data_IF_788237796424
#
_entry.id   IF_788237796424
#
_cell.length_a   1.000
_cell.length_b   1.000
_cell.length_c   1.000
_cell.angle_alpha   90.00
_cell.angle_beta   90.00
_cell.angle_gamma   90.00
#
_symmetry.space_group_name_H-M   'P 1'
#
loop_
_entity.id
_entity.type
_entity.pdbx_description
1 polymer ?
#
# COMPACT_ATOMS: atom_id res chain seq x y z
N UNK A 1 18.42 35.07 -32.18
CA UNK A 1 18.34 33.20 -32.49
C UNK A 1 19.31 32.99 -31.96
N UNK A 2 19.20 32.53 -30.24
CA UNK A 2 20.18 32.04 -30.11
C UNK A 2 20.46 30.34 -29.83
N UNK A 3 21.25 29.59 -30.09
CA UNK A 3 21.53 28.45 -29.94
C UNK A 3 21.37 27.99 -28.74
N UNK A 4 20.62 26.83 -28.95
CA UNK A 4 20.13 25.62 -28.02
C UNK A 4 21.67 24.69 -27.59
N UNK A 5 22.42 25.21 -27.43
CA UNK A 5 23.13 24.34 -26.69
C UNK A 5 22.83 23.06 -25.38
N UNK A 6 22.31 21.78 -26.58
CA UNK A 6 22.12 20.86 -26.13
C UNK A 6 22.87 20.43 -24.77
N UNK A 7 22.50 20.27 -23.60
CA UNK A 7 22.79 19.61 -22.29
C UNK A 7 23.98 18.48 -22.63
N UNK A 8 25.20 18.74 -22.47
CA UNK A 8 26.15 17.31 -22.62
C UNK A 8 25.67 16.34 -21.88
N UNK A 9 25.61 15.41 -21.77
CA UNK A 9 25.40 14.15 -20.89
C UNK A 9 26.01 14.20 -20.01
N UNK A 10 26.39 14.03 -18.81
CA UNK A 10 27.32 13.44 -18.17
C UNK A 10 27.52 12.55 -18.07
N UNK A 11 28.64 11.69 -17.78
CA UNK A 11 29.20 10.26 -17.86
C UNK A 11 28.96 9.66 -16.61
N UNK A 12 28.41 8.90 -15.82
CA UNK A 12 28.21 8.21 -14.65
C UNK A 12 29.79 8.49 -14.01
N UNK A 13 30.27 8.97 -13.17
CA UNK A 13 31.29 9.03 -12.15
C UNK A 13 31.69 7.64 -11.21
N UNK A 14 32.25 6.80 -11.58
CA UNK A 14 32.84 6.01 -10.68
C UNK A 14 33.03 6.07 -9.60
N UNK A 15 32.11 6.14 -8.17
CA UNK A 15 32.76 6.56 -7.08
C UNK A 15 33.21 5.31 -6.39
N UNK A 16 34.19 5.53 -5.83
CA UNK A 16 34.87 4.49 -4.46
C UNK A 16 34.01 4.17 -3.49
N UNK A 17 33.81 2.77 -3.45
CA UNK A 17 32.88 1.98 -2.49
C UNK A 17 32.94 2.72 -1.13
N UNK A 18 34.33 3.07 -0.54
CA UNK A 18 34.66 3.98 0.78
C UNK A 18 33.71 5.05 0.96
N UNK A 19 33.26 5.81 0.04
CA UNK A 19 32.63 7.34 -0.47
C UNK A 19 31.33 7.11 0.06
N UNK A 20 31.39 5.78 0.28
CA UNK A 20 29.25 5.85 0.52
C UNK A 20 29.32 5.19 1.70
N UNK A 21 29.99 4.37 2.13
CA UNK A 21 30.79 4.23 3.65
C UNK A 21 30.72 5.50 4.65
N UNK A 22 30.96 6.39 4.23
CA UNK A 22 30.85 7.78 5.10
C UNK A 22 29.44 8.84 5.18
N UNK A 23 28.30 8.47 4.94
CA UNK A 23 27.41 9.03 4.54
C UNK A 23 26.63 8.64 5.99
N UNK A 24 26.80 9.16 7.30
CA UNK A 24 26.36 9.36 8.37
C UNK A 24 25.14 10.14 8.22
N UNK A 25 23.83 9.49 8.08
CA UNK A 25 22.76 10.78 8.15
C UNK A 25 21.57 9.46 8.24
N UNK A 26 21.26 8.53 7.47
CA UNK A 26 20.13 7.31 7.92
C UNK A 26 20.26 6.34 7.74
N UNK A 27 19.46 5.21 8.82
CA UNK A 27 19.21 3.80 8.52
C UNK A 27 19.80 3.13 7.12
N UNK A 28 20.30 2.43 6.69
CA UNK A 28 20.67 1.81 5.59
C UNK A 28 19.03 1.38 4.69
N UNK A 29 19.03 1.92 3.95
CA UNK A 29 17.98 1.94 2.97
C UNK A 29 17.72 -0.04 2.38
N UNK A 30 18.57 -0.65 2.59
CA UNK A 30 18.45 -2.33 2.21
C UNK A 30 18.31 -2.55 3.75
N UNK A 31 18.43 -1.99 4.75
CA UNK A 31 18.11 -2.87 6.24
C UNK A 31 16.65 -2.29 6.41
N UNK A 32 16.36 -1.27 6.17
CA UNK A 32 14.67 -0.62 5.86
C UNK A 32 13.75 -1.83 5.37
N UNK A 33 14.69 -1.63 3.86
CA UNK A 33 13.42 -2.59 2.90
C UNK A 33 13.49 -4.21 3.24
N UNK A 34 14.74 -4.74 3.43
CA UNK A 34 14.59 -5.77 4.47
C UNK A 34 13.53 -6.43 5.97
N UNK A 35 13.83 -5.15 6.70
CA UNK A 35 12.37 -5.06 7.86
C UNK A 35 11.76 -5.18 7.18
N UNK A 36 10.86 -4.56 5.97
CA UNK A 36 9.77 -3.78 5.86
C UNK A 36 9.20 -5.35 4.90
N UNK A 37 9.62 -6.14 4.03
CA UNK A 37 9.50 -7.31 3.81
C UNK A 37 9.55 -8.33 4.83
N UNK A 38 10.42 -8.24 5.45
CA UNK A 38 10.13 -9.77 6.61
C UNK A 38 8.78 -9.09 7.40
N UNK A 39 8.81 -8.40 8.10
CA UNK A 39 7.66 -8.20 8.62
C UNK A 39 6.41 -8.48 8.09
N UNK A 40 5.81 -7.49 6.49
CA UNK A 40 5.04 -8.12 5.97
C UNK A 40 4.88 -9.36 5.68
N UNK A 41 5.80 -10.63 5.18
CA UNK A 41 6.37 -11.67 5.22
C UNK A 41 5.58 -12.68 6.21
N UNK A 42 6.33 -12.06 7.23
CA UNK A 42 5.89 -12.65 8.72
C UNK A 42 4.25 -12.60 9.05
N UNK A 43 4.01 -11.52 9.02
CA UNK A 43 1.91 -10.87 8.97
C UNK A 43 1.62 -11.97 8.29
N UNK A 44 1.55 -11.93 6.90
CA UNK A 44 0.93 -13.07 6.06
C UNK A 44 0.93 -14.52 6.39
N UNK A 45 2.14 -14.93 6.58
CA UNK A 45 2.45 -16.43 7.09
C UNK A 45 2.03 -16.39 8.33
N UNK A 46 1.64 -15.96 9.11
CA UNK A 46 0.84 -15.81 10.79
C UNK A 46 -0.17 -15.87 10.31
N UNK A 47 -1.14 -15.27 9.89
CA UNK A 47 -2.54 -15.28 9.41
C UNK A 47 -2.84 -16.91 8.46
N UNK A 48 -1.82 -16.88 7.65
CA UNK A 48 -2.39 -18.61 6.98
C UNK A 48 -1.82 -19.90 7.75
N UNK A 49 -0.99 -19.65 8.41
CA UNK A 49 -0.41 -20.43 9.72
C UNK A 49 -1.52 -20.94 10.48
N UNK A 50 -2.14 -20.19 10.99
CA UNK A 50 -3.76 -20.00 11.95
C UNK A 50 -4.81 -19.20 11.09
N UNK A 51 -5.55 -20.39 10.30
CA UNK A 51 -7.02 -19.28 9.15
C UNK A 51 -7.94 -19.43 10.44
N UNK A 52 -8.22 -19.68 11.46
CA UNK A 52 -9.16 -19.45 12.39
C UNK A 52 -10.03 -18.17 12.15
N UNK A 53 -10.79 -17.96 11.72
CA UNK A 53 -11.42 -17.16 10.92
C UNK A 53 -11.66 -15.28 12.14
N UNK A 54 -11.56 -15.94 13.54
CA UNK A 54 -11.47 -14.60 14.31
C UNK A 54 -10.26 -14.02 14.17
N UNK A 55 -9.06 -15.28 13.82
CA UNK A 55 -7.22 -14.27 13.55
C UNK A 55 -7.57 -13.09 12.64
N UNK A 56 -8.33 -13.42 11.49
CA UNK A 56 -8.44 -12.29 10.20
C UNK A 56 -9.42 -11.17 10.87
N UNK A 57 -10.41 -11.54 11.03
CA UNK A 57 -11.40 -10.41 11.42
C UNK A 57 -10.80 -9.49 12.99
N UNK A 58 -10.08 -10.03 14.19
CA UNK A 58 -9.04 -9.73 14.90
C UNK A 58 -8.23 -8.87 14.17
N UNK A 59 -7.62 -9.42 13.14
CA UNK A 59 -6.33 -8.88 12.70
C UNK A 59 -6.64 -7.35 11.95
N UNK A 60 -7.71 -7.42 11.47
CA UNK A 60 -9.08 -5.99 10.81
C UNK A 60 -8.90 -5.52 11.41
N UNK A 61 -9.43 -5.79 12.66
CA UNK A 61 -10.19 -4.77 13.64
C UNK A 61 -9.09 -4.35 14.42
N UNK A 62 -7.92 -5.08 14.37
CA UNK A 62 -6.83 -4.40 15.49
C UNK A 62 -6.12 -3.19 15.09
N UNK A 63 -6.20 -3.31 13.42
CA UNK A 63 -5.56 -2.18 12.65
C UNK A 63 -6.20 -0.81 12.94
N UNK A 64 -7.83 -1.32 12.71
CA UNK A 64 -8.38 -0.23 13.40
C UNK A 64 -8.26 0.48 14.62
N UNK A 65 -8.20 0.10 15.12
CA UNK A 65 -8.15 0.06 17.14
C UNK A 65 -6.74 0.40 17.49
N UNK A 66 -5.77 -0.15 17.27
CA UNK A 66 -4.64 -0.09 17.90
C UNK A 66 -3.21 0.52 16.73
N UNK A 67 -4.18 0.97 15.68
CA UNK A 67 -2.86 1.18 14.48
C UNK A 67 -1.83 0.19 14.07
N UNK A 68 -1.35 0.26 12.92
CA UNK A 68 -0.57 -0.51 12.38
C UNK A 68 0.77 0.82 11.95
N UNK A 69 0.76 2.05 13.28
CA UNK A 69 1.49 3.05 13.03
C UNK A 69 3.28 2.82 12.66
N UNK A 70 4.22 2.07 13.22
CA UNK A 70 5.30 1.52 12.75
C UNK A 70 5.71 0.93 12.16
N UNK A 71 4.39 0.00 11.53
CA UNK A 71 4.62 -0.28 10.26
C UNK A 71 4.43 0.01 9.23
N UNK A 72 3.40 0.99 8.89
CA UNK A 72 2.73 1.82 8.86
C UNK A 72 3.98 3.21 7.77
N UNK A 73 4.94 3.44 8.98
CA UNK A 73 5.79 4.45 8.24
C UNK A 73 6.97 3.00 7.74
N UNK A 74 7.36 2.36 8.16
CA UNK A 74 7.64 1.16 7.61
C UNK A 74 7.64 0.89 6.32
N UNK A 75 6.37 0.47 5.92
CA UNK A 75 5.82 0.28 4.80
C UNK A 75 5.71 1.62 3.84
N UNK A 76 5.32 2.67 4.09
CA UNK A 76 5.03 3.41 3.18
C UNK A 76 5.87 3.72 2.11
N UNK A 77 6.82 3.82 2.51
CA UNK A 77 8.31 3.83 1.17
C UNK A 77 8.42 2.69 1.00
N UNK A 78 7.66 1.78 0.98
CA UNK A 78 7.61 0.29 -0.05
C UNK A 78 7.33 0.64 -1.75
N UNK A 79 8.45 0.07 -2.64
CA UNK A 79 7.98 0.21 -3.50
C UNK A 79 6.23 -0.45 -4.14
N UNK A 80 5.39 0.58 -5.04
CA UNK A 80 3.86 -0.14 -5.00
C UNK A 80 3.36 -1.43 -4.86
N UNK A 81 4.18 -2.09 -5.72
CA UNK A 81 4.30 -3.68 -6.55
C UNK A 81 5.11 -4.11 -6.00
N UNK A 82 5.81 -4.11 -4.41
CA UNK A 82 5.87 -4.96 -3.71
C UNK A 82 5.35 -5.18 -2.64
N UNK A 83 5.19 -6.50 -1.89
CA UNK A 83 4.12 -6.78 -1.00
C UNK A 83 4.20 -6.19 0.35
N UNK A 84 4.81 -5.27 1.34
CA UNK A 84 5.03 -4.36 2.04
C UNK A 84 4.13 -3.35 1.70
N UNK A 85 4.46 -2.67 0.81
CA UNK A 85 3.52 -1.49 -0.20
C UNK A 85 2.40 -1.74 -1.12
N UNK A 86 1.73 -3.03 -1.36
CA UNK A 86 0.25 -3.17 -1.45
C UNK A 86 -0.30 -3.63 -0.02
N UNK A 87 0.19 -4.05 1.00
CA UNK A 87 -0.43 -4.29 1.63
C UNK A 87 -0.78 -2.58 2.63
N UNK A 88 0.12 -1.72 2.35
CA UNK A 88 -0.23 -0.12 3.36
C UNK A 88 -1.12 0.22 2.51
N UNK A 89 -0.96 0.06 1.33
CA UNK A 89 -2.13 0.70 -0.12
C UNK A 89 -3.61 0.40 0.64
N UNK A 90 -3.45 -1.00 0.63
CA UNK A 90 -4.82 -1.89 1.36
C UNK A 90 -5.49 -1.37 2.72
N UNK A 91 -4.34 -1.55 3.13
CA UNK A 91 -4.54 -0.52 5.01
C UNK A 91 -5.07 0.61 4.83
N UNK A 92 -4.61 1.58 4.05
CA UNK A 92 -4.62 3.39 4.49
C UNK A 92 -6.00 2.96 3.08
N UNK A 93 -6.39 2.22 2.37
CA UNK A 93 -7.80 2.51 1.80
C UNK A 93 -8.70 1.83 2.35
N UNK A 94 -8.29 0.63 3.61
CA UNK A 94 -9.89 0.66 4.29
C UNK A 94 -10.00 1.44 5.34
N UNK A 95 -8.83 2.35 6.00
CA UNK A 95 -8.63 3.52 6.75
C UNK A 95 -9.73 4.60 6.20
N UNK A 96 -9.39 4.89 5.25
CA UNK A 96 -9.90 6.28 4.50
C UNK A 96 -11.81 5.60 4.31
N UNK A 97 -12.23 4.74 3.77
CA UNK A 97 -13.14 3.91 3.89
C UNK A 97 -13.86 3.91 5.12
N UNK A 98 -12.97 3.43 5.95
CA UNK A 98 -14.13 3.05 7.61
C UNK A 98 -14.31 4.67 8.30
N UNK A 99 -13.02 5.65 7.67
CA UNK A 99 -13.15 6.85 8.31
C UNK A 99 -14.24 7.95 7.49
N UNK A 100 -14.94 8.00 6.68
CA UNK A 100 -16.12 8.53 5.88
C UNK A 100 -16.18 7.87 4.70
N UNK A 101 -16.87 6.50 5.08
CA UNK A 101 -18.01 5.56 4.28
C UNK A 101 -18.67 6.44 3.27
N UNK A 102 -19.23 7.45 3.62
CA UNK A 102 -20.29 8.08 2.59
C UNK A 102 -19.61 9.09 1.79
N UNK A 103 -18.29 9.64 2.02
CA UNK A 103 -17.67 10.50 1.11
C UNK A 103 -16.99 9.13 0.20
N UNK A 104 -16.42 8.56 0.67
CA UNK A 104 -16.08 7.09 0.22
C UNK A 104 -16.59 6.26 -1.29
N UNK A 105 -17.84 6.16 -1.28
CA UNK A 105 -18.68 6.08 -2.26
C UNK A 105 -19.44 7.09 -3.18
N UNK A 106 -19.60 8.18 -2.69
CA UNK A 106 -19.93 9.50 -3.44
C UNK A 106 -18.49 9.41 -4.37
N UNK A 107 -17.27 9.12 -3.27
CA UNK A 107 -16.35 9.72 -4.73
C UNK A 107 -16.09 7.95 -5.36
N UNK A 108 -16.27 7.38 -5.19
CA UNK A 108 -16.34 5.95 -6.17
C UNK A 108 -17.44 6.12 -7.00
N UNK A 109 -18.53 6.60 -6.75
CA UNK A 109 -19.43 6.72 -7.80
C UNK A 109 -19.38 7.63 -8.89
N UNK A 110 -18.84 8.95 -8.45
CA UNK A 110 -17.98 9.94 -8.99
C UNK A 110 -17.42 9.57 -10.15
N UNK A 111 -16.21 8.68 -9.71
CA UNK A 111 -15.10 8.12 -10.25
C UNK A 111 -15.79 7.03 -11.60
N UNK A 112 -16.39 5.98 -11.11
CA UNK A 112 -16.78 5.32 -12.02
C UNK A 112 -17.61 5.55 -13.03
N UNK A 113 -18.58 6.49 -12.95
CA UNK A 113 -19.36 7.57 -14.03
C UNK A 113 -18.37 8.31 -15.04
N UNK A 114 -17.21 8.77 -14.20
CA UNK A 114 -16.28 9.53 -15.12
C UNK A 114 -14.93 8.90 -16.04
N UNK A 115 -14.47 7.41 -15.08
CA UNK A 115 -13.92 7.21 -15.84
C UNK A 115 -13.99 6.14 -17.48
N UNK A 116 -15.46 5.71 -17.67
CA UNK A 116 -15.64 5.45 -18.85
C UNK A 116 -15.07 3.88 -19.24
N UNK A 117 -14.03 3.48 -18.44
CA UNK A 117 -12.95 2.17 -18.04
C UNK A 117 -13.48 1.20 -17.48
N UNK A 118 -12.51 0.02 -17.79
CA UNK A 118 -13.07 -1.46 -17.37
C UNK A 118 -12.53 -1.52 -15.69
N UNK A 119 -12.02 0.02 -15.10
CA UNK A 119 -11.75 0.01 -13.90
C UNK A 119 -12.83 -0.84 -12.34
N UNK A 120 -14.14 -0.15 -12.94
CA UNK A 120 -15.20 -0.72 -12.33
C UNK A 120 -15.54 -2.06 -12.13
N UNK A 121 -15.53 -2.65 -13.08
CA UNK A 121 -15.49 -4.35 -13.44
C UNK A 121 -14.44 -4.86 -12.85
N UNK A 122 -13.13 -4.03 -12.55
CA UNK A 122 -11.98 -4.56 -11.64
C UNK A 122 -12.02 -4.50 -10.78
N UNK A 123 -12.28 -3.53 -10.01
CA UNK A 123 -12.94 -2.62 -8.80
C UNK A 123 -13.52 -3.53 -7.78
N UNK A 124 -14.98 -4.44 -8.93
CA UNK A 124 -15.41 -5.31 -8.51
C UNK A 124 -17.18 -5.04 -7.48
N UNK A 125 -17.08 -3.64 -7.38
CA UNK A 125 -17.86 -2.92 -6.26
C UNK A 125 -19.90 -2.93 -6.74
N UNK A 126 -20.48 -3.79 -6.34
CA UNK A 126 -22.17 -3.56 -6.97
C UNK A 126 -22.06 -2.28 -7.55
N UNK A 127 -23.10 -1.96 -8.45
CA UNK A 127 -23.52 -1.19 -8.90
C UNK A 127 -25.24 -0.94 -8.65
N UNK A 128 -25.34 0.51 -7.92
CA UNK A 128 -24.35 1.65 -7.52
C UNK A 128 -24.17 1.21 -6.07
N UNK A 129 -22.76 1.17 -5.61
CA UNK A 129 -22.01 0.76 -4.30
C UNK A 129 -22.24 2.21 -3.06
N UNK A 130 -23.12 1.73 -2.35
CA UNK A 130 -23.10 2.60 -0.71
C UNK A 130 -22.18 2.63 0.14
N UNK A 131 -22.58 3.21 1.01
CA UNK A 131 -21.20 2.98 1.74
C UNK A 131 -21.16 2.09 2.14
N UNK A 132 -22.27 0.80 2.80
CA UNK A 132 -22.46 -0.64 3.25
C UNK A 132 -21.31 -0.88 2.42
N UNK A 133 -21.77 -1.35 0.95
CA UNK A 133 -21.65 -2.05 0.12
C UNK A 133 -19.57 -1.69 -0.45
N UNK A 134 -19.31 -0.68 -0.41
CA UNK A 134 -17.82 0.23 -0.25
C UNK A 134 -17.40 -0.56 0.70
N UNK A 135 -17.46 -0.65 2.33
CA UNK A 135 -17.21 -0.86 3.61
C UNK A 135 -17.32 -2.40 2.99
N UNK A 136 -17.84 -3.64 3.01
CA UNK A 136 -17.95 -4.89 2.61
C UNK A 136 -16.72 -5.14 1.74
N UNK A 137 -17.15 -4.36 0.59
CA UNK A 137 -15.75 -4.65 -0.21
C UNK A 137 -14.52 -4.75 0.03
N UNK A 138 -13.82 -3.48 1.02
CA UNK A 138 -12.96 -3.28 1.00
C UNK A 138 -12.41 -4.37 2.16
N UNK A 139 -13.51 -5.19 2.94
CA UNK A 139 -13.31 -5.95 3.74
C UNK A 139 -12.72 -6.89 3.27
N UNK A 140 -13.66 -7.35 2.23
CA UNK A 140 -13.57 -8.45 1.07
C UNK A 140 -12.32 -8.45 0.46
N UNK A 141 -11.22 -7.84 0.02
CA UNK A 141 -10.48 -7.43 -0.15
C UNK A 141 -9.34 -8.00 0.44
N UNK A 142 -9.31 -7.04 2.03
CA UNK A 142 -8.38 -7.57 2.65
C UNK A 142 -8.13 -8.55 2.96
N UNK A 143 -9.26 -9.24 3.49
CA UNK A 143 -9.40 -10.77 3.78
C UNK A 143 -8.49 -11.85 2.57
N UNK A 144 -8.84 -11.56 1.86
CA UNK A 144 -8.77 -11.92 0.34
C UNK A 144 -7.13 -12.33 0.17
N UNK A 145 -6.29 -11.36 0.87
CA UNK A 145 -4.74 -10.95 0.79
C UNK A 145 -4.83 -12.29 2.15
N UNK A 146 -5.30 -12.13 2.80
CA UNK A 146 -4.38 -13.33 4.12
C UNK A 146 -5.04 -15.57 3.86
N UNK A 147 -6.40 -14.87 2.60
CA UNK A 147 -6.68 -16.71 2.88
C UNK A 147 -6.21 -16.38 0.87
N UNK A 148 -6.06 -16.01 0.36
CA UNK A 148 -5.52 -16.50 -1.04
C UNK A 148 -4.01 -17.13 -0.71
#
# INVERSE_FOLDING_TARGET
MTDDARREYHRPVHRPTATFDRRFGSTDPAEVSRAAHATASALLTRVRDEPEGDVVDRLVTFTDTHGIDTLAELWSHSPALSLPGALWRLYLLQLMVRDDARTAALLYERGRAALGTVDDVVAGAPIPAGPEELMALVDEILRGVFTG
#
